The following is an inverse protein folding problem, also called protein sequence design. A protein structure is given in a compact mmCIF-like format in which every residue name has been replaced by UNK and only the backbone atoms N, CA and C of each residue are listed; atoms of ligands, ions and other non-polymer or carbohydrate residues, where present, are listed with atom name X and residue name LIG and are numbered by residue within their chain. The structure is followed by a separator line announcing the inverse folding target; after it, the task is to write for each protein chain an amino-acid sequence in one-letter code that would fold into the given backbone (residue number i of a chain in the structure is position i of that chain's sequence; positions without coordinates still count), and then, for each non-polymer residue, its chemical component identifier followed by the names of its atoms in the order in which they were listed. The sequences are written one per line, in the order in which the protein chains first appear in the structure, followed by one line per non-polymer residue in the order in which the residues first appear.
data_IF_929084347999
#
_entry.id   IF_929084347999
#
_cell.length_a   1.000
_cell.length_b   1.000
_cell.length_c   1.000
_cell.angle_alpha   90.00
_cell.angle_beta   90.00
_cell.angle_gamma   90.00
#
_symmetry.space_group_name_H-M   'P 1'
#
loop_
_entity.id
_entity.type
_entity.pdbx_description
1 polymer ?
#
# COMPACT_ATOMS: atom_id res chain seq x y z
N UNK A 1 46.43 -8.87 -14.80
CA UNK A 1 45.43 -9.73 -13.85
C UNK A 1 43.88 -9.00 -13.64
N UNK A 2 42.33 -9.40 -14.20
CA UNK A 2 41.89 -8.69 -13.81
C UNK A 2 40.81 -9.75 -13.21
N UNK A 3 41.13 -9.11 -11.83
CA UNK A 3 40.28 -9.21 -10.41
C UNK A 3 38.38 -9.34 -10.77
N UNK A 4 37.56 -10.05 -11.26
CA UNK A 4 36.62 -10.01 -11.29
C UNK A 4 35.81 -9.71 -9.41
N UNK A 5 34.98 -8.71 -9.80
CA UNK A 5 34.11 -8.90 -8.64
C UNK A 5 32.62 -8.02 -9.25
N UNK A 6 32.33 -8.78 -10.27
CA UNK A 6 31.23 -8.34 -10.64
C UNK A 6 30.67 -8.82 -9.20
N UNK A 7 30.27 -7.66 -8.04
CA UNK A 7 29.34 -7.51 -7.19
C UNK A 7 27.85 -7.77 -7.77
N UNK A 8 27.34 -8.66 -8.24
CA UNK A 8 25.31 -9.19 -8.13
C UNK A 8 25.41 -8.63 -6.90
N UNK A 9 24.82 -7.01 -6.75
CA UNK A 9 24.08 -6.73 -6.14
C UNK A 9 22.95 -6.63 -6.56
N UNK A 10 21.92 -7.88 -6.99
CA UNK A 10 20.55 -8.21 -7.46
C UNK A 10 20.10 -7.95 -5.85
N UNK A 11 20.15 -6.85 -5.60
CA UNK A 11 19.08 -6.96 -4.12
C UNK A 11 17.96 -5.68 -4.24
N UNK A 12 17.00 -6.11 -4.53
CA UNK A 12 15.85 -5.97 -4.67
C UNK A 12 15.77 -3.75 -4.68
N UNK A 13 15.10 -3.80 -6.12
CA UNK A 13 15.06 -2.01 -6.38
C UNK A 13 14.32 -1.53 -5.14
N UNK A 14 15.06 -0.94 -4.65
CA UNK A 14 14.27 0.34 -3.57
C UNK A 14 13.10 1.36 -4.08
N UNK A 15 11.93 0.39 -3.75
CA UNK A 15 10.94 1.23 -5.20
C UNK A 15 10.77 2.12 -4.59
N UNK A 16 11.56 3.35 -4.63
CA UNK A 16 11.21 4.72 -4.05
C UNK A 16 9.71 4.98 -4.31
N UNK A 17 8.65 4.98 -3.22
CA UNK A 17 7.28 4.87 -3.54
C UNK A 17 7.11 6.35 -2.91
N UNK A 18 6.94 7.66 -3.76
CA UNK A 18 6.72 8.81 -3.57
C UNK A 18 5.29 9.06 -2.43
N UNK A 19 5.43 8.54 -1.40
CA UNK A 19 4.18 8.66 -0.14
C UNK A 19 3.41 9.80 -0.88
N UNK A 20 3.98 11.00 -0.58
CA UNK A 20 3.50 11.92 -0.36
C UNK A 20 2.44 12.40 -2.15
N UNK A 21 3.21 11.96 -3.12
CA UNK A 21 2.72 12.08 -4.05
C UNK A 21 1.89 11.31 -5.02
N UNK A 22 1.52 9.96 -4.13
CA UNK A 22 0.60 9.08 -3.94
C UNK A 22 -0.60 9.17 -3.15
N UNK A 23 -0.41 9.66 -2.15
CA UNK A 23 -1.31 10.11 -1.33
C UNK A 23 -2.54 11.80 -1.78
N UNK A 24 -1.51 12.37 -2.62
CA UNK A 24 -1.97 13.45 -3.59
C UNK A 24 -3.31 12.97 -4.65
N UNK A 25 -3.15 11.63 -5.19
CA UNK A 25 -3.24 11.08 -6.39
C UNK A 25 -4.99 10.95 -5.83
N UNK A 26 -4.45 9.93 -4.70
CA UNK A 26 -5.53 9.38 -3.76
C UNK A 26 -6.60 10.24 -3.47
N UNK A 27 -6.10 11.18 -3.11
CA UNK A 27 -6.97 12.41 -2.92
C UNK A 27 -7.97 13.42 -3.64
N UNK A 28 -7.70 12.75 -5.11
CA UNK A 28 -8.32 12.89 -5.91
C UNK A 28 -8.96 12.25 -6.75
N UNK A 29 -8.32 10.92 -6.61
CA UNK A 29 -9.39 10.00 -6.97
C UNK A 29 -9.96 8.76 -6.06
N UNK A 30 -10.28 8.93 -4.80
CA UNK A 30 -10.93 8.06 -3.57
C UNK A 30 -12.64 8.04 -3.78
N UNK A 31 -12.98 9.15 -4.11
CA UNK A 31 -14.46 9.62 -4.71
C UNK A 31 -15.02 8.68 -5.93
N UNK A 32 -14.05 8.43 -6.40
CA UNK A 32 -14.17 7.43 -7.79
C UNK A 32 -13.93 5.84 -7.72
N UNK A 33 -13.41 5.56 -6.42
CA UNK A 33 -12.58 4.23 -6.27
C UNK A 33 -13.93 3.58 -5.73
N UNK A 34 -14.24 1.94 -6.38
CA UNK A 34 -15.64 1.46 -6.05
C UNK A 34 -15.70 1.08 -4.44
N UNK A 35 -14.47 1.39 -3.36
CA UNK A 35 -14.55 1.48 -2.07
C UNK A 35 -14.74 2.49 -1.28
N UNK A 36 -15.33 3.34 -2.18
CA UNK A 36 -15.10 4.77 -1.55
C UNK A 36 -17.12 4.88 -0.97
N UNK A 37 -17.18 5.35 -0.07
CA UNK A 37 -18.49 5.26 0.67
C UNK A 37 -19.09 7.21 0.92
N UNK A 38 -20.50 7.86 0.46
CA UNK A 38 -20.94 8.91 1.10
C UNK A 38 -20.74 9.00 2.74
N UNK A 39 -19.90 10.16 2.85
CA UNK A 39 -19.81 10.18 4.16
C UNK A 39 -18.31 9.77 4.68
N UNK A 40 -17.74 9.65 4.00
CA UNK A 40 -16.07 9.21 4.17
C UNK A 40 -15.20 10.09 3.77
N UNK A 41 -14.10 10.90 4.47
CA UNK A 41 -13.20 12.02 3.67
C UNK A 41 -11.78 11.40 3.64
N UNK A 42 -11.14 12.04 2.73
CA UNK A 42 -10.00 11.16 2.91
C UNK A 42 -9.08 11.40 3.86
N UNK A 43 -9.76 11.99 4.62
CA UNK A 43 -8.78 12.02 6.35
C UNK A 43 -8.89 10.46 6.66
N UNK A 44 -10.43 9.88 6.30
CA UNK A 44 -10.12 8.47 7.09
C UNK A 44 -9.42 7.25 6.19
N UNK A 45 -9.54 7.64 4.68
CA UNK A 45 -8.79 7.35 3.92
C UNK A 45 -7.13 6.82 4.55
N UNK A 46 -6.16 8.05 4.91
CA UNK A 46 -5.31 8.52 5.00
C UNK A 46 -4.27 7.12 5.68
N UNK A 47 -5.24 6.94 6.90
CA UNK A 47 -4.09 5.81 8.16
C UNK A 47 -3.73 4.43 7.06
N UNK A 48 -5.52 3.98 6.28
CA UNK A 48 -5.46 2.75 5.20
C UNK A 48 -4.21 2.71 4.16
N UNK A 49 -4.06 3.82 3.66
CA UNK A 49 -3.03 4.36 3.12
C UNK A 49 -1.87 4.16 2.92
N UNK A 50 -1.36 4.80 4.13
CA UNK A 50 -0.12 4.89 4.75
C UNK A 50 0.60 3.08 5.27
N UNK A 51 -0.45 2.54 5.64
CA UNK A 51 -0.74 1.35 6.09
C UNK A 51 -0.36 0.60 4.65
N UNK A 52 -1.19 0.57 3.66
CA UNK A 52 -1.08 -0.11 2.67
C UNK A 52 0.69 0.24 1.76
N UNK A 53 0.80 1.39 1.88
CA UNK A 53 2.40 1.75 1.53
C UNK A 53 3.56 1.69 2.48
N UNK A 54 3.29 1.44 3.46
CA UNK A 54 4.57 0.76 4.37
C UNK A 54 4.53 -0.81 4.40
N UNK A 55 3.73 -1.32 4.10
CA UNK A 55 3.29 -2.81 3.81
C UNK A 55 4.16 -3.25 2.13
N UNK A 56 3.58 -2.55 1.74
CA UNK A 56 4.02 -2.46 -0.18
C UNK A 56 6.04 -1.95 0.09
N UNK A 57 6.61 -1.04 0.85
CA UNK A 57 7.87 -1.35 1.23
C UNK A 57 8.32 -2.27 1.83
N UNK A 58 7.86 -2.92 2.67
CA UNK A 58 8.02 -4.14 3.64
C UNK A 58 8.38 -5.37 3.06
N UNK A 59 6.56 -5.78 2.43
CA UNK A 59 6.39 -6.94 1.43
C UNK A 59 6.79 -7.19 -0.25
N UNK A 60 6.84 -5.91 -0.49
CA UNK A 60 7.15 -5.99 -2.37
C UNK A 60 7.64 -7.22 -2.50
N UNK A 61 6.85 -7.83 -3.86
CA UNK A 61 7.25 -9.08 -3.92
C UNK A 61 6.55 -10.28 -3.19
N UNK A 62 5.78 -10.23 -2.32
CA UNK A 62 4.93 -11.03 -1.81
C UNK A 62 3.39 -10.58 -2.67
N UNK A 63 2.24 -12.22 -2.51
CA UNK A 63 1.52 -12.18 -3.23
C UNK A 63 0.26 -10.88 -2.09
N UNK A 64 0.12 -10.28 -2.69
CA UNK A 64 -0.85 -9.00 -2.34
C UNK A 64 -1.75 -9.71 -1.19
N UNK A 65 -2.62 -10.82 -1.33
CA UNK A 65 -3.28 -11.65 -0.12
C UNK A 65 -2.70 -11.93 0.84
N UNK A 66 -1.52 -12.62 0.92
CA UNK A 66 -0.85 -12.70 1.58
C UNK A 66 -1.11 -11.80 2.86
N UNK A 67 -0.40 -9.95 2.06
CA UNK A 67 -0.23 -9.28 2.69
C UNK A 67 -1.37 -8.52 3.31
N UNK A 68 -2.32 -8.35 2.81
CA UNK A 68 -3.72 -8.15 3.19
C UNK A 68 -4.03 -8.92 4.38
N UNK A 69 -3.99 -10.14 3.90
CA UNK A 69 -4.30 -10.76 5.20
C UNK A 69 -3.41 -10.52 6.48
N UNK A 70 -2.52 -10.83 6.97
CA UNK A 70 -1.62 -10.27 7.97
C UNK A 70 -1.94 -8.83 8.27
N UNK A 71 -1.95 -7.31 7.49
CA UNK A 71 -2.47 -6.11 7.82
C UNK A 71 -3.38 -6.06 8.23
N UNK A 72 -4.45 -7.08 8.52
CA UNK A 72 -6.08 -7.06 9.13
C UNK A 72 -5.80 -7.11 10.18
N UNK A 73 -4.90 -7.82 10.94
CA UNK A 73 -4.97 -7.80 12.87
C UNK A 73 -3.71 -6.88 13.09
N UNK A 74 -3.18 -6.20 11.98
CA UNK A 74 -2.09 -5.11 12.35
C UNK A 74 -2.73 -3.14 12.33
N UNK A 75 -4.29 -3.58 11.54
CA UNK A 75 -4.78 -2.38 11.53
C UNK A 75 -5.69 -2.29 12.33
N UNK A 76 -6.51 -3.88 13.00
CA UNK A 76 -7.47 -3.87 13.65
C UNK A 76 -6.97 -3.57 15.45
N UNK A 77 -5.63 -3.94 15.34
CA UNK A 77 -4.75 -3.63 16.59
C UNK A 77 -4.45 -2.17 16.67
N UNK A 78 -3.74 -1.44 15.84
CA UNK A 78 -2.88 -0.24 15.15
C UNK A 78 -4.36 0.71 15.39
N UNK A 79 -5.57 0.45 14.45
CA UNK A 79 -6.43 1.28 14.49
C UNK A 79 -7.99 1.19 15.19
N UNK A 80 -8.07 1.00 16.49
CA UNK A 80 -9.03 0.69 16.89
C UNK A 80 -10.59 1.91 16.94
N UNK A 81 -9.80 2.75 16.27
CA UNK A 81 -11.29 3.80 16.36
C UNK A 81 -10.80 4.50 14.73
N UNK A 82 -10.62 3.67 13.87
CA UNK A 82 -10.82 4.09 12.80
C UNK A 82 -12.17 3.85 12.48
N UNK A 83 -13.18 4.46 11.73
CA UNK A 83 -14.30 4.81 11.22
C UNK A 83 -14.29 3.60 9.85
N UNK A 84 -13.51 3.43 9.02
CA UNK A 84 -13.15 2.29 8.60
C UNK A 84 -13.63 1.04 8.99
N UNK A 85 -14.26 0.15 8.44
CA UNK A 85 -14.56 -1.74 8.42
C UNK A 85 -13.00 -1.92 7.99
N UNK A 86 -12.78 -3.31 8.05
CA UNK A 86 -11.69 -4.01 7.52
C UNK A 86 -12.12 -4.15 5.81
N UNK A 87 -13.43 -4.76 5.51
CA UNK A 87 -13.55 -4.60 4.41
C UNK A 87 -13.72 -3.28 3.40
N UNK A 88 -13.18 -2.34 3.44
CA UNK A 88 -13.05 -0.82 3.06
C UNK A 88 -11.87 -1.07 3.00
N UNK A 89 -10.83 -1.29 3.96
CA UNK A 89 -9.49 -1.03 4.14
C UNK A 89 -9.13 -2.01 3.41
N UNK A 90 -9.27 -3.25 3.36
CA UNK A 90 -8.81 -4.21 2.13
C UNK A 90 -8.54 -3.87 0.69
N UNK A 91 -10.14 -3.20 0.37
CA UNK A 91 -10.16 -2.57 -0.67
C UNK A 91 -9.18 -1.31 -1.29
N UNK A 92 -9.10 -0.78 -0.48
CA UNK A 92 -8.10 0.57 -0.25
C UNK A 92 -6.34 0.61 -0.45
N UNK A 93 -6.14 -1.14 0.27
CA UNK A 93 -5.45 -1.51 0.34
C UNK A 93 -4.64 -2.07 -0.80
N UNK A 94 -5.75 -2.83 -1.46
CA UNK A 94 -5.44 -3.78 -2.73
C UNK A 94 -5.82 -2.77 -4.37
N UNK A 95 -6.29 -1.82 -4.16
CA UNK A 95 -6.24 -1.00 -5.03
C UNK A 95 -4.80 -0.10 -5.13
N UNK A 96 -4.43 0.33 -3.77
CA UNK A 96 -3.04 1.28 -4.10
C UNK A 96 -2.13 0.17 -4.32
N UNK A 97 -1.91 -0.95 -3.75
CA UNK A 97 -0.87 -2.07 -4.18
C UNK A 97 -0.97 -2.72 -5.63
N UNK A 98 -2.54 -2.80 -6.53
CA UNK A 98 -2.55 -2.87 -7.79
C UNK A 98 -2.00 -1.89 -8.50
N UNK A 99 -1.92 -0.68 -7.86
CA UNK A 99 -1.43 0.71 -9.00
C UNK A 99 0.28 0.69 -8.59
N UNK A 100 0.83 0.15 -7.63
CA UNK A 100 2.04 0.04 -7.29
C UNK A 100 2.79 -1.02 -8.01
N UNK A 101 2.04 -2.35 -8.34
CA UNK A 101 2.51 -3.23 -9.22
C UNK A 101 2.53 -3.06 -10.34
N UNK A 102 3.99 -2.75 -11.00
CA UNK A 102 4.14 -3.09 -12.83
C UNK A 102 3.38 -3.58 -12.88
N UNK A 103 2.22 -3.87 -13.91
CA UNK A 103 1.19 -4.64 -14.64
C UNK A 103 2.86 -4.93 -16.03
N UNK A 104 3.56 -6.26 -15.22
CA UNK A 104 4.63 -6.98 -16.49
C UNK A 104 3.51 -7.18 -17.77
#
# INVERSE_FOLDING_TARGET
MAVAIEMQHASRACVMLDRERELEFWKAHYAHSPFHQPGYTFHDYEPALKLAYDAYLKYHGQRVEEVVAQLRDVFLRDHPRSRLDWLQVRGIVLAAWQRLQPSD
#
